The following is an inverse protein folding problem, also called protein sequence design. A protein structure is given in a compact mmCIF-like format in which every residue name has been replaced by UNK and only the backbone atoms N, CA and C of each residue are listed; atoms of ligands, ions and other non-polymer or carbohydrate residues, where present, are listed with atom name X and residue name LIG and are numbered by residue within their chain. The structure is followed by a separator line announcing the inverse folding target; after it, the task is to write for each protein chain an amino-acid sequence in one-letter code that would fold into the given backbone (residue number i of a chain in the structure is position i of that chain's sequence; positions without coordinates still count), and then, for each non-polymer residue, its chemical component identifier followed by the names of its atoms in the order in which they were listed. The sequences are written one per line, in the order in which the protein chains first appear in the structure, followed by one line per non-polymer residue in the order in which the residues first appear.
data_IF_378879213948
#
_entry.id   IF_378879213948
#
_cell.length_a   1.000
_cell.length_b   1.000
_cell.length_c   1.000
_cell.angle_alpha   90.00
_cell.angle_beta   90.00
_cell.angle_gamma   90.00
#
_symmetry.space_group_name_H-M   'P 1'
#
loop_
_entity.id
_entity.type
_entity.pdbx_description
1 polymer ?
#
# COMPACT_ATOMS: atom_id res chain seq x y z
N UNK A 1 6.53 7.17 14.07
CA UNK A 1 5.31 6.04 14.35
C UNK A 1 4.29 5.54 13.45
N UNK A 2 4.57 4.18 13.79
CA UNK A 2 3.46 3.41 12.93
C UNK A 2 2.38 2.49 13.97
N UNK A 3 1.51 2.16 13.75
CA UNK A 3 0.51 1.62 14.03
C UNK A 3 -0.67 0.91 13.37
N UNK A 4 -1.41 0.37 13.80
CA UNK A 4 -2.51 0.22 13.09
C UNK A 4 -3.68 0.62 13.92
N UNK A 5 -4.99 1.19 12.94
CA UNK A 5 -5.93 2.14 14.14
C UNK A 5 -7.69 1.67 13.37
N UNK A 6 -8.01 1.32 14.36
CA UNK A 6 -9.73 0.96 13.83
C UNK A 6 -10.70 2.04 14.05
N UNK A 7 -11.29 2.69 13.20
CA UNK A 7 -11.85 4.05 13.05
C UNK A 7 -13.28 3.55 13.97
N UNK A 8 -13.72 2.14 13.92
CA UNK A 8 -14.78 2.23 14.94
C UNK A 8 -15.16 2.21 16.12
N UNK A 9 -14.10 1.08 16.78
CA UNK A 9 -13.74 1.05 18.08
C UNK A 9 -12.97 2.38 18.49
N UNK A 10 -12.02 2.85 17.90
CA UNK A 10 -11.43 3.87 18.33
C UNK A 10 -9.75 2.94 19.01
N UNK A 11 -9.79 1.68 18.30
CA UNK A 11 -8.48 0.64 19.23
C UNK A 11 -7.11 1.32 18.10
N UNK A 12 -6.35 1.21 19.08
CA UNK A 12 -5.10 1.64 18.29
C UNK A 12 -3.81 -0.10 18.81
N UNK A 13 -3.10 0.08 17.69
CA UNK A 13 -2.52 -1.21 17.55
C UNK A 13 -0.76 -0.93 17.52
N UNK A 14 0.36 -0.29 18.47
CA UNK A 14 1.34 0.58 18.29
C UNK A 14 2.12 -0.88 18.01
N UNK A 15 3.23 -0.22 16.47
CA UNK A 15 4.42 -1.41 16.09
C UNK A 15 5.39 -1.06 16.96
N UNK A 16 6.55 -1.53 16.92
CA UNK A 16 7.67 -1.47 17.68
C UNK A 16 8.01 -0.15 16.21
N UNK A 17 9.24 0.28 16.60
CA UNK A 17 9.45 1.65 15.95
C UNK A 17 10.24 1.25 15.07
N UNK A 18 9.73 1.85 13.67
CA UNK A 18 10.07 1.89 12.55
C UNK A 18 11.71 2.32 12.45
N UNK A 19 12.29 1.96 11.93
CA UNK A 19 13.38 2.34 11.51
C UNK A 19 13.29 3.49 10.47
N UNK A 20 13.03 4.97 10.39
CA UNK A 20 12.61 6.09 9.55
C UNK A 20 13.93 6.44 9.36
N UNK A 21 14.59 6.14 7.76
CA UNK A 21 15.55 7.32 7.75
C UNK A 21 14.96 8.84 6.90
N UNK A 22 15.34 9.66 7.23
CA UNK A 22 14.44 11.18 6.61
C UNK A 22 15.12 11.32 5.57
N UNK A 23 15.75 10.60 5.14
CA UNK A 23 16.37 10.81 3.44
C UNK A 23 15.26 9.78 2.62
N UNK A 24 14.20 9.00 3.27
CA UNK A 24 13.33 8.10 2.99
C UNK A 24 12.63 8.89 2.18
N UNK A 25 11.63 8.59 0.81
CA UNK A 25 10.61 8.94 0.48
C UNK A 25 9.99 7.95 -0.02
N UNK A 26 8.72 8.25 -0.46
CA UNK A 26 7.22 7.32 -1.18
C UNK A 26 7.18 6.30 0.08
N UNK A 27 6.66 6.13 1.17
CA UNK A 27 6.58 5.31 1.77
C UNK A 27 5.36 4.43 1.76
N UNK A 28 5.14 2.97 1.20
CA UNK A 28 3.71 2.43 1.18
C UNK A 28 4.10 1.47 1.78
N UNK A 29 2.76 1.17 3.23
CA UNK A 29 2.67 -0.28 3.64
C UNK A 29 1.20 -1.20 3.27
N UNK A 30 1.72 -2.42 3.47
CA UNK A 30 0.96 -3.36 3.40
C UNK A 30 1.08 -4.65 4.45
N UNK A 31 0.02 -5.36 4.59
CA UNK A 31 -0.01 -6.33 5.53
C UNK A 31 -0.42 -7.36 4.70
N UNK A 32 0.09 -8.65 5.60
CA UNK A 32 -0.65 -10.00 5.13
C UNK A 32 -1.38 -10.61 4.95
N UNK A 33 -2.63 -10.42 6.49
CA UNK A 33 -3.54 -10.53 6.99
C UNK A 33 -3.96 -10.01 8.23
N UNK A 34 -4.76 -10.34 8.96
CA UNK A 34 -5.26 -9.38 9.90
C UNK A 34 -4.53 -8.65 11.08
N UNK A 35 -4.37 -7.39 11.32
CA UNK A 35 -3.14 -7.43 12.40
C UNK A 35 -3.15 -7.69 13.90
N UNK A 36 -4.37 -8.67 13.85
CA UNK A 36 -4.97 -9.38 15.63
C UNK A 36 -4.42 -11.21 14.78
N UNK A 37 -3.67 -11.20 13.84
CA UNK A 37 -3.07 -12.64 13.05
C UNK A 37 -1.97 -13.07 13.35
N UNK A 38 -1.64 -14.31 14.14
CA UNK A 38 -0.23 -14.74 14.38
C UNK A 38 1.03 -14.87 13.37
N UNK A 39 0.33 -14.54 12.37
CA UNK A 39 0.92 -14.89 11.32
C UNK A 39 0.74 -13.39 10.16
N UNK A 40 0.30 -12.46 10.74
CA UNK A 40 0.24 -11.12 10.35
C UNK A 40 1.78 -10.69 10.01
N UNK A 41 2.39 -10.43 9.11
CA UNK A 41 3.16 -9.85 8.78
C UNK A 41 3.19 -8.12 8.08
N UNK A 42 4.07 -7.21 8.26
CA UNK A 42 3.55 -5.85 7.63
C UNK A 42 5.10 -5.32 6.98
N UNK A 43 4.49 -5.30 5.98
CA UNK A 43 5.91 -4.64 5.06
C UNK A 43 5.30 -2.93 4.61
N UNK A 44 6.95 -2.43 4.66
CA UNK A 44 6.58 -1.02 4.10
C UNK A 44 7.71 -0.84 3.53
N UNK A 45 7.18 -0.60 2.12
CA UNK A 45 8.33 -0.24 1.19
C UNK A 45 8.85 1.00 1.14
N UNK A 46 9.88 1.46 0.66
CA UNK A 46 9.98 3.31 0.63
C UNK A 46 11.67 3.08 -0.73
N UNK A 47 11.58 4.51 -1.39
CA UNK A 47 12.60 5.03 -1.70
C UNK A 47 14.02 5.43 -0.91
N UNK A 48 15.23 4.81 -0.72
CA UNK A 48 16.15 5.14 -0.30
C UNK A 48 16.99 6.24 -1.19
N UNK A 49 16.97 6.47 -2.71
CA UNK A 49 17.29 6.89 -3.70
C UNK A 49 16.81 6.89 -5.08
N UNK A 50 17.24 7.52 -6.12
CA UNK A 50 16.51 7.65 -7.76
C UNK A 50 16.22 6.17 -7.58
N UNK A 51 17.20 5.33 -7.39
CA UNK A 51 17.72 3.99 -8.32
C UNK A 51 17.08 2.52 -7.10
N UNK A 52 17.26 3.01 -5.65
CA UNK A 52 17.17 2.27 -4.74
C UNK A 52 15.44 1.88 -3.93
N UNK A 53 15.30 0.88 -3.73
CA UNK A 53 13.77 0.96 -2.61
C UNK A 53 14.39 -0.43 -1.09
N UNK A 54 13.70 0.06 0.04
CA UNK A 54 13.93 -0.79 1.32
C UNK A 54 12.52 -1.27 1.57
N UNK A 55 12.59 -2.67 1.93
CA UNK A 55 11.40 -3.13 2.41
C UNK A 55 11.92 -3.55 3.82
N UNK A 56 10.91 -3.07 4.49
CA UNK A 56 11.27 -3.29 6.10
C UNK A 56 10.20 -3.97 6.68
N UNK A 57 10.13 -5.25 6.61
CA UNK A 57 9.74 -6.28 7.45
C UNK A 57 8.98 -6.37 8.87
N UNK A 58 7.90 -6.58 9.19
CA UNK A 58 7.95 -6.77 10.75
C UNK A 58 6.34 -8.20 10.91
N UNK A 59 7.16 -9.07 11.70
CA UNK A 59 6.23 -9.84 11.64
C UNK A 59 5.42 -10.03 13.18
N UNK A 60 4.47 -10.23 13.28
CA UNK A 60 3.34 -10.22 15.04
C UNK A 60 3.68 -11.19 16.14
N UNK A 61 4.45 -10.47 17.13
CA UNK A 61 5.29 -11.08 17.94
C UNK A 61 6.36 -10.78 18.18
N UNK A 62 7.19 -11.13 16.92
CA UNK A 62 8.22 -9.62 17.19
C UNK A 62 8.61 -8.84 17.22
N UNK A 63 9.68 -7.90 17.45
CA UNK A 63 9.97 -6.14 18.56
C UNK A 63 10.91 -5.65 17.04
N UNK A 64 11.93 -6.38 15.91
CA UNK A 64 12.23 -6.22 15.25
C UNK A 64 12.19 -6.43 14.19
N UNK A 65 12.79 -4.81 13.13
CA UNK A 65 12.52 -5.15 11.31
C UNK A 65 13.57 -5.69 10.75
N UNK A 66 13.31 -6.28 10.18
CA UNK A 66 14.08 -7.28 9.00
C UNK A 66 14.32 -6.80 7.53
N UNK A 67 15.02 -6.36 6.99
CA UNK A 67 15.38 -4.85 5.82
C UNK A 67 15.92 -5.60 4.71
N UNK A 68 15.48 -5.53 3.73
CA UNK A 68 15.77 -5.94 2.52
C UNK A 68 15.95 -4.88 1.51
N UNK A 69 16.82 -4.86 1.12
CA UNK A 69 17.21 -3.69 -0.20
C UNK A 69 17.21 -4.27 -1.55
N UNK A 70 16.87 -3.39 -2.09
CA UNK A 70 17.19 -3.86 -4.29
C UNK A 70 16.64 -2.69 -4.68
N UNK A 71 18.02 -2.54 -5.80
CA UNK A 71 17.43 -1.36 -6.85
C UNK A 71 17.15 -1.86 -8.02
N UNK A 72 15.71 -1.67 -7.82
CA UNK A 72 14.79 -2.23 -9.44
C UNK A 72 14.68 -1.09 -10.29
N UNK A 73 14.14 -0.77 -11.13
CA UNK A 73 13.60 0.08 -12.36
C UNK A 73 12.64 0.63 -12.42
N UNK A 74 12.34 1.12 -10.89
CA UNK A 74 10.42 1.54 -10.14
C UNK A 74 10.53 2.88 -10.04
N UNK A 75 9.28 3.48 -10.73
CA UNK A 75 9.23 4.69 -9.75
C UNK A 75 8.49 4.86 -8.79
N UNK A 76 7.30 6.18 -8.78
CA UNK A 76 6.56 6.25 -7.59
C UNK A 76 5.55 5.11 -7.36
N UNK A 77 5.62 4.30 -6.25
CA UNK A 77 4.81 3.07 -5.60
C UNK A 77 4.12 3.45 -5.39
N UNK A 78 2.57 3.58 -6.19
CA UNK A 78 1.37 3.87 -5.74
C UNK A 78 0.27 3.14 -5.18
N UNK A 79 0.94 1.84 -5.16
CA UNK A 79 0.08 0.58 -4.97
C UNK A 79 0.75 -1.18 -4.17
N UNK A 80 0.21 -0.92 -2.99
CA UNK A 80 0.87 -2.18 -2.23
C UNK A 80 -0.33 -3.62 -2.36
N UNK A 81 0.06 -4.40 -2.35
CA UNK A 81 -0.53 -6.21 -2.16
C UNK A 81 -0.11 -7.23 -1.77
N UNK A 82 -0.74 -7.96 -1.15
CA UNK A 82 0.02 -9.29 -0.55
C UNK A 82 -0.96 -10.78 -0.98
N UNK A 83 -0.34 -11.64 -1.96
CA UNK A 83 -1.23 -12.30 -2.68
C UNK A 83 0.15 -13.88 -2.44
N UNK A 84 -0.93 -15.06 -2.48
CA UNK A 84 0.06 -16.31 -1.89
C UNK A 84 1.84 -16.21 -1.76
N UNK A 85 1.98 -15.72 -0.57
CA UNK A 85 3.12 -15.41 -0.50
C UNK A 85 4.08 -14.15 -0.56
N UNK A 86 3.74 -13.49 -1.73
CA UNK A 86 4.59 -12.32 -1.99
C UNK A 86 3.72 -11.17 -2.17
N UNK A 87 5.01 -9.99 -1.31
CA UNK A 87 4.61 -8.69 -1.47
C UNK A 87 4.04 -8.46 -3.10
N UNK A 88 3.37 -7.85 -3.14
CA UNK A 88 3.20 -6.52 -4.61
C UNK A 88 3.31 -5.45 -4.52
N UNK A 89 4.76 -4.53 -5.41
CA UNK A 89 4.25 -2.81 -5.11
C UNK A 89 4.78 -2.36 -6.17
N UNK A 90 3.73 -2.14 -6.76
CA UNK A 90 3.35 -1.25 -8.52
C UNK A 90 3.28 0.14 -8.50
N UNK A 91 3.92 0.52 -9.52
CA UNK A 91 3.80 2.25 -9.70
C UNK A 91 2.91 2.36 -10.69
N UNK A 92 2.79 3.44 -11.15
CA UNK A 92 1.39 4.31 -11.36
C UNK A 92 1.97 3.88 -12.98
N UNK A 93 2.83 3.20 -13.40
CA UNK A 93 3.20 3.13 -15.19
C UNK A 93 2.60 1.72 -15.50
N UNK A 94 3.61 0.87 -15.63
CA UNK A 94 3.45 -0.55 -16.12
C UNK A 94 4.46 -1.54 -15.47
N UNK A 95 5.01 -0.72 -14.38
CA UNK A 95 6.28 -1.61 -13.42
C UNK A 95 5.53 -2.25 -12.15
N UNK A 96 6.28 -2.92 -11.46
CA UNK A 96 6.24 -3.13 -9.89
C UNK A 96 7.54 -3.82 -9.77
N UNK A 97 7.40 -4.70 -8.57
CA UNK A 97 8.07 -5.62 -8.18
C UNK A 97 7.39 -6.43 -6.76
N UNK A 98 7.86 -7.85 -6.63
CA UNK A 98 7.18 -8.30 -6.23
C UNK A 98 8.22 -9.10 -4.74
N UNK A 99 8.59 -9.01 -3.70
CA UNK A 99 9.32 -9.82 -2.81
C UNK A 99 8.17 -10.95 -2.68
N UNK A 100 9.09 -12.45 -2.60
CA UNK A 100 8.66 -13.18 -2.53
C UNK A 100 9.29 -13.41 -0.86
N UNK A 101 8.37 -13.65 0.22
CA UNK A 101 8.34 -13.95 1.46
C UNK A 101 9.35 -15.37 2.00
N UNK A 102 9.14 -16.69 1.25
CA UNK A 102 9.60 -17.62 1.73
C UNK A 102 11.18 -17.94 0.95
N UNK A 103 11.96 -17.33 0.36
CA UNK A 103 12.77 -16.92 -0.43
C UNK A 103 13.43 -16.23 -0.43
N UNK A 104 13.01 -15.20 -0.30
CA UNK A 104 13.55 -13.37 0.21
C UNK A 104 14.24 -13.11 -1.61
N UNK A 105 13.39 -13.55 -2.16
CA UNK A 105 13.64 -13.27 -3.43
C UNK A 105 12.63 -11.53 -4.18
N UNK A 106 13.58 -11.31 -4.79
CA UNK A 106 12.67 -10.22 -5.47
C UNK A 106 12.79 -10.37 -7.07
N UNK A 107 11.61 -10.19 -7.98
CA UNK A 107 10.85 -10.30 -9.45
C UNK A 107 10.59 -8.77 -9.48
N UNK A 108 11.17 -8.10 -11.33
CA UNK A 108 10.71 -7.15 -11.13
C UNK A 108 9.80 -7.67 -12.40
N UNK A 109 8.72 -6.69 -12.56
CA UNK A 109 7.28 -6.87 -13.07
C UNK A 109 7.31 -5.64 -14.09
N UNK A 110 6.85 -6.28 -15.23
CA UNK A 110 6.15 -5.03 -16.31
C UNK A 110 4.67 -5.58 -16.95
N UNK A 111 4.20 -4.54 -16.69
CA UNK A 111 2.87 -4.70 -16.48
C UNK A 111 2.10 -4.64 -18.39
N UNK A 112 1.15 -5.46 -19.23
CA UNK A 112 1.02 -5.15 -20.43
C UNK A 112 -0.57 -5.00 -20.11
N UNK A 113 -0.87 -3.98 -21.30
CA UNK A 113 -2.56 -4.12 -21.41
C UNK A 113 -2.82 -5.41 -22.25
N UNK A 114 -4.20 -5.90 -21.53
CA UNK A 114 -4.68 -6.82 -22.12
C UNK A 114 -4.76 -7.40 -23.25
N UNK A 115 -4.82 -6.79 -24.09
CA UNK A 115 -4.92 -6.09 -25.82
C UNK A 115 -3.49 -6.88 -26.68
N UNK A 116 -2.47 -6.92 -25.77
CA UNK A 116 -1.39 -7.58 -26.34
C UNK A 116 -0.98 -8.65 -25.79
N UNK A 117 -1.40 -9.31 -25.28
CA UNK A 117 -1.20 -10.69 -24.86
C UNK A 117 -1.22 -12.08 -25.73
N UNK A 118 0.14 -13.01 -25.48
CA UNK A 118 0.32 -13.95 -26.15
C UNK A 118 -0.12 -15.25 -25.03
N UNK A 119 -0.15 -15.60 -25.35
CA UNK A 119 -0.56 -17.20 -24.10
C UNK A 119 0.46 -17.73 -23.58
N UNK A 120 1.52 -16.94 -23.07
CA UNK A 120 2.65 -17.70 -22.85
C UNK A 120 2.64 -16.21 -21.70
N UNK A 121 1.95 -15.46 -21.38
CA UNK A 121 2.35 -13.90 -20.34
C UNK A 121 1.64 -14.87 -19.74
N UNK A 122 1.99 -14.38 -18.36
CA UNK A 122 1.69 -14.91 -16.78
C UNK A 122 0.81 -13.57 -16.57
N UNK A 123 -0.67 -14.11 -15.89
CA UNK A 123 -1.76 -12.83 -15.46
C UNK A 123 -1.40 -12.14 -13.82
N UNK A 124 -1.40 -11.01 -13.26
CA UNK A 124 -1.42 -10.64 -12.34
C UNK A 124 -3.00 -10.93 -11.73
N UNK A 125 -2.58 -11.62 -10.14
CA UNK A 125 -3.62 -11.94 -9.48
C UNK A 125 -4.59 -11.16 -8.86
N UNK A 126 -4.72 -10.19 -9.25
CA UNK A 126 -5.59 -9.08 -9.29
C UNK A 126 -5.65 -8.17 -10.18
N UNK A 127 -6.78 -7.08 -10.75
CA UNK A 127 -7.18 -6.49 -11.59
C UNK A 127 -6.61 -5.14 -11.23
N UNK A 128 -5.56 -4.28 -11.78
CA UNK A 128 -5.46 -2.99 -11.31
C UNK A 128 -6.40 -1.73 -11.70
N UNK A 129 -6.85 -0.74 -11.14
CA UNK A 129 -7.73 0.03 -11.32
C UNK A 129 -7.33 1.42 -10.62
N UNK A 130 -7.55 2.26 -11.73
CA UNK A 130 -6.65 3.57 -11.84
C UNK A 130 -7.97 4.47 -11.79
N UNK A 131 -7.80 5.54 -11.47
CA UNK A 131 -8.83 6.80 -10.91
C UNK A 131 -10.27 6.07 -10.93
N UNK A 132 -10.34 4.95 -9.74
CA UNK A 132 -11.35 4.19 -8.95
C UNK A 132 -12.68 5.78 -8.32
N UNK A 133 -11.81 6.30 -7.83
CA UNK A 133 -12.12 7.60 -7.08
C UNK A 133 -12.41 8.53 -7.77
N UNK A 134 -11.61 9.23 -8.77
CA UNK A 134 -12.08 10.50 -9.50
C UNK A 134 -13.45 10.25 -10.30
N UNK A 135 -13.95 8.84 -10.98
CA UNK A 135 -14.79 8.65 -11.30
C UNK A 135 -16.36 8.93 -10.51
N UNK A 136 -15.98 8.66 -9.31
CA UNK A 136 -17.49 8.75 -8.22
C UNK A 136 -16.90 10.01 -7.25
N UNK A 137 -16.35 10.29 -6.59
CA UNK A 137 -16.15 10.90 -5.77
C UNK A 137 -15.03 11.99 -5.78
N UNK A 138 -14.68 12.49 -6.85
CA UNK A 138 -14.05 13.80 -7.15
C UNK A 138 -14.15 15.16 -6.57
N UNK A 139 -15.70 15.02 -7.80
CA UNK A 139 -16.15 16.26 -7.98
C UNK A 139 -17.38 16.58 -6.60
N UNK A 140 -17.46 15.55 -5.75
CA UNK A 140 -18.35 15.16 -4.47
C UNK A 140 -17.70 15.75 -3.16
N UNK A 141 -16.00 16.06 -3.66
CA UNK A 141 -14.99 16.47 -2.20
C UNK A 141 -15.27 17.64 -1.54
N UNK A 142 -15.91 18.29 -2.87
CA UNK A 142 -15.87 20.15 -2.57
C UNK A 142 -15.26 20.64 -2.19
N UNK A 143 -13.83 20.60 -2.44
CA UNK A 143 -12.65 21.55 -2.30
C UNK A 143 -12.55 22.65 -2.24
N UNK A 144 -12.17 23.11 -1.65
CA UNK A 144 -11.98 24.53 -1.71
C UNK A 144 -10.85 25.21 -2.55
N UNK A 145 -10.85 26.19 -2.70
CA UNK A 145 -9.56 26.34 -3.92
C UNK A 145 -8.22 26.39 -3.47
N UNK A 146 -7.73 25.88 -4.00
CA UNK A 146 -5.99 25.63 -3.39
C UNK A 146 -6.13 24.53 -2.35
N UNK A 147 -7.05 23.40 -2.14
CA UNK A 147 -7.32 22.39 -1.72
C UNK A 147 -6.77 21.24 -2.18
N UNK A 148 -6.15 20.11 -1.99
CA UNK A 148 -5.45 18.89 -2.65
C UNK A 148 -5.71 17.50 -1.15
N UNK A 149 -6.56 16.75 -2.09
CA UNK A 149 -6.39 15.39 -1.13
C UNK A 149 -5.93 13.92 -2.09
N UNK A 150 -5.14 13.68 -1.43
CA UNK A 150 -4.42 12.04 -2.09
C UNK A 150 -5.00 11.24 -1.18
N UNK A 151 -5.43 9.99 -1.61
CA UNK A 151 -5.81 8.71 -1.17
C UNK A 151 -4.79 7.80 -1.11
N UNK A 152 -4.81 7.40 0.06
CA UNK A 152 -4.13 5.46 0.46
C UNK A 152 -4.45 4.89 -0.83
N UNK A 153 -3.71 4.12 -1.57
CA UNK A 153 -4.30 2.47 -2.31
C UNK A 153 -4.09 1.45 -1.04
N UNK A 154 -5.38 0.70 -1.83
CA UNK A 154 -6.09 -0.40 -1.25
C UNK A 154 -6.24 -1.21 -1.82
N UNK A 155 -6.56 -2.97 -1.47
CA UNK A 155 -6.89 -3.62 -1.88
C UNK A 155 -8.38 -4.05 -1.96
N UNK A 156 -9.30 -4.46 -2.93
CA UNK A 156 -10.88 -4.72 -2.83
C UNK A 156 -10.52 -5.98 -3.02
N UNK A 157 -11.94 -7.16 -2.26
CA UNK A 157 -11.77 -8.25 -2.62
C UNK A 157 -13.53 -8.05 -2.97
N UNK A 158 -13.62 -8.32 -4.44
CA UNK A 158 -15.21 -8.72 -4.88
C UNK A 158 -15.13 -9.33 -5.31
N UNK A 159 -16.34 -10.49 -4.90
CA UNK A 159 -16.37 -12.06 -5.38
C UNK A 159 -14.75 -12.67 -5.38
N UNK A 160 -15.04 -13.12 -6.05
CA UNK A 160 -13.56 -14.01 -6.73
C UNK A 160 -12.60 -13.08 -7.36
N UNK A 161 -12.90 -11.97 -7.62
CA UNK A 161 -11.77 -11.12 -8.33
C UNK A 161 -11.36 -10.14 -7.47
N UNK A 162 -9.73 -9.89 -7.38
CA UNK A 162 -9.47 -8.97 -6.31
C UNK A 162 -8.95 -8.02 -7.01
N UNK A 163 -9.54 -6.45 -6.62
CA UNK A 163 -8.66 -5.44 -7.35
C UNK A 163 -7.85 -4.80 -6.84
N UNK A 164 -6.77 -3.85 -6.96
CA UNK A 164 -5.76 -3.04 -6.63
C UNK A 164 -6.05 -1.75 -7.04
N UNK A 165 -6.37 -1.09 -5.89
CA UNK A 165 -6.84 0.39 -6.24
C UNK A 165 -5.44 1.22 -6.24
N UNK A 166 -4.94 2.34 -7.15
CA UNK A 166 -3.96 3.09 -6.51
C UNK A 166 -3.97 4.24 -5.94
N UNK A 167 -3.17 4.65 -5.69
CA UNK A 167 -3.12 6.09 -5.17
C UNK A 167 -3.55 7.12 -6.29
N UNK A 168 -4.39 7.94 -5.73
CA UNK A 168 -5.07 8.90 -6.47
C UNK A 168 -4.89 10.34 -5.80
N UNK A 169 -4.96 11.64 -6.49
CA UNK A 169 -4.54 12.96 -6.19
C UNK A 169 -5.94 13.65 -6.29
N UNK A 170 -6.35 14.15 -6.04
CA UNK A 170 -7.30 15.28 -6.23
C UNK A 170 -6.83 16.70 -5.98
N UNK A 171 -7.34 17.70 -6.94
CA UNK A 171 -6.69 19.12 -6.75
C UNK A 171 -8.02 19.78 -6.84
N UNK A 172 -8.43 20.99 -6.25
CA UNK A 172 -8.95 22.22 -6.19
C UNK A 172 -8.56 23.01 -7.71
N UNK A 173 -9.75 23.68 -7.98
CA UNK A 173 -9.20 24.86 -9.04
C UNK A 173 -8.30 25.75 -8.52
N UNK A 174 -6.65 26.20 -8.95
CA UNK A 174 -5.97 27.08 -8.56
C UNK A 174 -5.00 27.40 -8.97
N UNK A 175 -4.34 27.87 -8.86
CA UNK A 175 -2.54 27.78 -9.54
C UNK A 175 -1.84 27.60 -8.49
N UNK A 176 -2.24 27.53 -7.02
CA UNK A 176 -1.43 27.09 -5.38
C UNK A 176 -2.18 26.17 -4.50
N UNK A 177 -1.43 25.45 -4.51
CA UNK A 177 -1.57 24.37 -3.35
C UNK A 177 -1.55 24.76 -1.99
N UNK A 178 -2.41 25.53 -1.26
CA UNK A 178 -2.47 26.00 0.28
C UNK A 178 -2.31 25.00 1.33
N UNK A 179 -2.82 23.69 0.93
CA UNK A 179 -3.52 22.64 1.70
C UNK A 179 -3.22 21.14 1.08
N UNK A 180 -2.64 20.53 2.06
CA UNK A 180 -2.63 18.67 1.44
C UNK A 180 -3.04 17.88 2.30
N UNK A 181 -4.22 16.98 2.29
CA UNK A 181 -5.27 15.95 3.03
C UNK A 181 -4.68 15.08 2.23
N UNK A 182 -5.11 13.80 3.21
CA UNK A 182 -4.95 12.55 3.08
C UNK A 182 -5.99 11.96 3.27
N UNK A 183 -6.79 11.22 2.76
CA UNK A 183 -8.22 10.51 2.52
C UNK A 183 -7.78 9.25 2.81
N UNK A 184 -8.00 8.53 3.41
CA UNK A 184 -8.29 6.91 3.83
C UNK A 184 -9.41 6.40 3.34
N UNK A 185 -9.76 5.38 1.81
CA UNK A 185 -11.08 4.34 1.63
C UNK A 185 -11.26 3.56 2.75
N UNK A 186 -12.33 3.42 3.41
CA UNK A 186 -12.54 2.50 4.53
C UNK A 186 -13.89 1.58 3.84
N UNK A 187 -13.79 0.59 3.26
CA UNK A 187 -14.78 -0.36 3.31
C UNK A 187 -15.16 -1.16 4.29
N UNK A 188 -16.25 -1.28 4.71
CA UNK A 188 -17.02 -0.87 5.93
C UNK A 188 -16.81 -2.82 6.44
N UNK A 189 -16.57 -3.14 7.26
CA UNK A 189 -16.13 -4.40 7.17
C UNK A 189 -16.33 -4.57 9.14
N UNK A 190 -17.07 -5.04 9.61
CA UNK A 190 -17.50 -4.82 10.97
C UNK A 190 -16.68 -5.84 11.88
N UNK A 191 -15.42 -5.91 12.45
CA UNK A 191 -14.79 -6.37 13.06
C UNK A 191 -14.51 -5.24 14.41
N UNK A 192 -14.51 -6.26 15.79
CA UNK A 192 -14.87 -5.46 17.17
C UNK A 192 -13.17 -6.02 17.08
N UNK A 193 -12.58 -5.30 17.78
CA UNK A 193 -10.84 -5.19 18.56
C UNK A 193 -11.03 -4.98 19.87
N UNK A 194 -11.00 -5.90 20.75
CA UNK A 194 -10.49 -5.87 22.01
C UNK A 194 -9.66 -5.01 22.53
N UNK A 195 -10.01 -3.76 23.37
CA UNK A 195 -9.40 -2.24 23.65
C UNK A 195 -7.55 -2.85 24.34
N UNK A 196 -7.14 -3.84 24.85
CA UNK A 196 -5.79 -4.20 25.45
C UNK A 196 -5.19 -5.09 24.42
N UNK A 197 -5.04 -5.06 23.05
CA UNK A 197 -4.75 -5.68 21.73
C UNK A 197 -3.02 -5.27 21.57
N UNK A 198 -2.23 -5.77 21.86
CA UNK A 198 -1.02 -5.38 21.86
C UNK A 198 -0.24 -6.19 20.44
N UNK A 199 1.21 -6.11 19.78
CA UNK A 199 1.77 -6.75 18.88
C UNK A 199 2.59 -7.53 19.73
N UNK A 200 3.32 -6.68 21.07
CA UNK A 200 4.28 -7.21 21.36
C UNK A 200 3.86 -7.83 22.80
N UNK A 201 4.26 -9.13 22.88
CA UNK A 201 3.90 -9.69 24.68
C UNK A 201 4.72 -8.92 25.57
#
# INVERSE_FOLDING_TARGET
MVFFFCPFSRAKINLPQFPCNPQQYGHVGVFTSAPTSPNCTVGIISHIDKASVELNLLRQGHNEWVTHVHSPHINTITCATFHEGKFYFLDSLDRGITFAVQNESWVCLHTLKAENCDKSIAFLPFKENFNHFKTYIGEKLGLEDGGSVSTCGTTLQLNQLRECIHNEDFKARGEKETCQMKGVYIQPRFFQIPPNQSWSI
#
